data_IF_832294298993
#
_entry.id   IF_832294298993
#
_cell.length_a   1.000
_cell.length_b   1.000
_cell.length_c   1.000
_cell.angle_alpha   90.00
_cell.angle_beta   90.00
_cell.angle_gamma   90.00
#
_symmetry.space_group_name_H-M   'P 1'
#
loop_
_entity.id
_entity.type
_entity.pdbx_description
1 polymer ?
#
# COMPACT_ATOMS: atom_id res chain seq x y z
N UNK A 1 -16.44 -12.70 1.38
CA UNK A 1 -17.11 -11.33 1.10
C UNK A 1 -17.99 -11.48 1.72
N UNK A 2 -17.08 -9.87 2.64
CA UNK A 2 -18.08 -8.95 3.61
C UNK A 2 -18.68 -8.31 2.93
N UNK A 3 -20.24 -8.31 3.70
CA UNK A 3 -21.36 -7.71 2.89
C UNK A 3 -20.99 -6.26 3.94
N UNK A 4 -21.63 -5.05 3.25
CA UNK A 4 -20.70 -3.42 4.45
C UNK A 4 -22.75 -2.74 3.62
N UNK A 5 -22.91 -2.15 4.24
CA UNK A 5 -23.90 -0.97 3.88
C UNK A 5 -23.52 0.36 3.81
N UNK A 6 -23.58 1.08 2.81
CA UNK A 6 -22.93 2.59 2.75
C UNK A 6 -24.26 3.29 2.41
N UNK A 7 -24.01 4.16 2.92
CA UNK A 7 -24.92 5.65 2.76
C UNK A 7 -24.08 6.49 1.84
N UNK A 8 -25.02 6.86 1.19
CA UNK A 8 -25.18 8.01 -0.29
C UNK A 8 -25.40 9.15 -0.16
N UNK A 9 -25.57 9.95 -0.38
CA UNK A 9 -25.96 11.53 -0.53
C UNK A 9 -26.65 11.43 -2.10
N UNK A 10 -28.16 11.73 -2.73
CA UNK A 10 -28.70 11.13 -3.62
C UNK A 10 -27.92 11.53 -5.12
N UNK A 11 -27.24 13.21 -5.05
CA UNK A 11 -26.47 13.37 -5.72
C UNK A 11 -25.44 12.47 -6.39
N UNK A 12 -24.82 12.23 -5.22
CA UNK A 12 -23.60 11.51 -5.80
C UNK A 12 -23.69 9.66 -6.03
N UNK A 13 -25.05 9.03 -5.49
CA UNK A 13 -25.38 8.02 -5.63
C UNK A 13 -25.81 8.19 -7.09
N UNK A 14 -26.80 9.16 -8.21
CA UNK A 14 -26.63 9.03 -9.52
C UNK A 14 -25.52 9.25 -10.33
N UNK A 15 -24.73 10.06 -10.29
CA UNK A 15 -23.52 10.27 -10.80
C UNK A 15 -23.10 9.00 -10.64
N UNK A 16 -22.67 8.42 -9.46
CA UNK A 16 -21.94 7.18 -9.22
C UNK A 16 -22.50 6.19 -10.26
N UNK A 17 -24.35 6.00 -10.49
CA UNK A 17 -24.79 4.99 -10.94
C UNK A 17 -24.75 5.23 -12.69
N UNK A 18 -24.80 6.53 -12.90
CA UNK A 18 -24.71 6.68 -14.52
C UNK A 18 -22.92 6.45 -14.91
N UNK A 19 -21.93 6.97 -14.17
CA UNK A 19 -20.80 6.40 -14.99
C UNK A 19 -20.16 4.82 -14.81
N UNK A 20 -21.05 4.19 -13.70
CA UNK A 20 -20.95 2.80 -13.65
C UNK A 20 -21.65 2.04 -14.98
N UNK A 21 -22.47 2.78 -15.38
CA UNK A 21 -23.77 2.40 -16.19
C UNK A 21 -22.55 2.33 -17.80
N UNK A 22 -22.09 3.81 -18.49
CA UNK A 22 -20.91 4.18 -19.20
C UNK A 22 -20.04 3.17 -18.90
N UNK A 23 -19.38 2.47 -18.05
CA UNK A 23 -18.40 1.52 -18.00
C UNK A 23 -18.57 0.28 -18.65
N UNK A 24 -19.86 0.03 -18.55
CA UNK A 24 -20.57 -1.80 -18.19
C UNK A 24 -20.26 -2.27 -17.25
N UNK A 25 -20.63 -1.74 -16.22
CA UNK A 25 -19.90 -2.48 -14.40
C UNK A 25 -20.95 -2.00 -13.47
N UNK A 26 -21.29 -2.74 -12.41
CA UNK A 26 -22.09 -2.64 -11.42
C UNK A 26 -21.70 -1.31 -10.68
N UNK A 27 -22.15 -0.71 -9.88
CA UNK A 27 -21.86 0.13 -8.72
C UNK A 27 -20.96 -0.12 -7.39
N UNK A 28 -21.27 -1.65 -7.28
CA UNK A 28 -20.72 -2.47 -6.03
C UNK A 28 -19.03 -2.69 -6.76
N UNK A 29 -19.16 -2.83 -8.26
CA UNK A 29 -17.71 -2.57 -9.09
C UNK A 29 -17.11 -1.61 -8.60
N UNK A 30 -17.49 -0.55 -9.19
CA UNK A 30 -17.29 0.34 -9.01
C UNK A 30 -16.14 1.01 -8.18
N UNK A 31 -17.30 0.96 -6.45
CA UNK A 31 -16.51 0.57 -5.43
C UNK A 31 -15.65 0.10 -4.97
N UNK A 32 -15.50 -0.75 -5.47
CA UNK A 32 -14.55 -1.96 -5.07
C UNK A 32 -13.12 -1.44 -5.87
N UNK A 33 -12.97 -1.05 -7.03
CA UNK A 33 -11.81 -0.62 -7.97
C UNK A 33 -11.44 0.61 -7.05
N UNK A 34 -12.49 1.48 -6.49
CA UNK A 34 -12.34 3.00 -6.41
C UNK A 34 -11.68 2.61 -5.10
N UNK A 35 -12.38 1.26 -3.97
CA UNK A 35 -11.83 1.25 -2.84
C UNK A 35 -9.95 0.93 -2.97
N UNK A 36 -9.82 -0.39 -3.93
CA UNK A 36 -8.60 -0.83 -4.51
C UNK A 36 -7.81 0.24 -4.72
N UNK A 37 -7.99 1.36 -5.79
CA UNK A 37 -7.21 2.35 -6.22
C UNK A 37 -7.16 3.54 -4.64
N UNK A 38 -7.80 3.87 -4.23
CA UNK A 38 -7.55 4.59 -2.66
C UNK A 38 -6.55 3.61 -1.66
N UNK A 39 -6.41 2.56 -1.58
CA UNK A 39 -5.78 1.70 -1.05
C UNK A 39 -4.48 0.86 -1.24
N UNK A 40 -3.96 1.50 -3.16
CA UNK A 40 -2.97 1.08 -3.35
C UNK A 40 -1.43 1.65 -3.05
N UNK A 41 -1.78 2.94 -2.48
CA UNK A 41 -0.68 3.41 -1.76
C UNK A 41 -0.24 3.66 -0.01
N UNK A 42 -1.66 3.00 0.30
CA UNK A 42 -1.61 3.02 1.70
C UNK A 42 -0.66 1.81 1.80
N UNK A 43 0.95 2.04 2.10
CA UNK A 43 1.63 0.85 2.80
C UNK A 43 1.26 0.15 3.75
N UNK A 44 0.97 -1.34 2.88
CA UNK A 44 0.58 -2.57 3.83
C UNK A 44 1.36 -2.71 4.98
N UNK A 45 2.61 -2.73 4.94
CA UNK A 45 3.66 -2.54 5.58
C UNK A 45 4.73 -1.42 5.58
N UNK A 46 5.40 -0.92 6.66
CA UNK A 46 6.09 0.05 6.41
C UNK A 46 7.33 -0.23 5.30
N UNK A 47 7.63 0.75 4.33
CA UNK A 47 8.62 -0.33 3.23
C UNK A 47 9.37 -0.57 3.40
N UNK A 48 10.08 -0.19 4.53
CA UNK A 48 11.50 -0.97 5.08
C UNK A 48 11.53 -2.01 5.83
N UNK A 49 10.26 -2.36 6.31
CA UNK A 49 9.96 -4.28 6.87
C UNK A 49 10.39 -5.27 6.10
N UNK A 50 10.62 -5.09 4.74
CA UNK A 50 10.99 -6.42 3.57
C UNK A 50 12.51 -6.54 3.75
N UNK A 51 13.01 -5.80 4.47
CA UNK A 51 14.67 -5.78 4.48
C UNK A 51 14.95 -6.29 6.65
N UNK A 52 13.79 -6.11 7.10
CA UNK A 52 13.62 -6.54 8.28
C UNK A 52 14.09 -7.63 8.94
N UNK A 53 15.48 -8.32 9.41
CA UNK A 53 16.03 -9.84 9.43
C UNK A 53 16.88 -10.02 8.07
N UNK A 54 17.22 -9.32 7.22
CA UNK A 54 17.82 -9.03 5.97
C UNK A 54 19.63 -9.23 6.61
N UNK A 55 19.53 -8.57 7.73
CA UNK A 55 21.30 -8.04 7.73
C UNK A 55 21.77 -10.02 8.71
N UNK A 56 22.04 -10.63 7.79
CA UNK A 56 22.61 -11.23 7.63
C UNK A 56 23.11 -12.70 8.93
N UNK A 57 23.99 -11.12 10.00
CA UNK A 57 24.53 -11.50 11.40
C UNK A 57 23.59 -11.70 12.29
N UNK A 58 22.48 -10.89 12.31
CA UNK A 58 21.24 -10.86 13.44
C UNK A 58 22.50 -10.11 14.76
N UNK A 59 23.20 -9.33 14.21
CA UNK A 59 23.70 -8.76 15.25
C UNK A 59 23.49 -7.40 15.20
N UNK A 60 22.55 -7.26 16.78
CA UNK A 60 21.91 -5.61 17.55
C UNK A 60 22.82 -4.84 17.41
N UNK A 61 24.66 -4.68 17.02
CA UNK A 61 25.41 -3.54 17.22
C UNK A 61 26.13 -3.46 15.90
N UNK A 62 25.40 -4.05 14.71
CA UNK A 62 26.01 -4.53 13.23
C UNK A 62 25.96 -2.49 13.00
N UNK A 63 24.94 -1.90 13.37
CA UNK A 63 25.03 -0.12 13.37
C UNK A 63 26.29 0.12 13.44
N UNK A 64 27.03 0.25 14.46
CA UNK A 64 27.88 0.81 15.19
C UNK A 64 29.15 0.18 14.34
N UNK A 65 29.36 -0.77 13.66
CA UNK A 65 30.66 -1.51 12.37
C UNK A 65 30.16 -0.80 11.18
N UNK A 66 29.42 -0.36 10.53
CA UNK A 66 28.69 0.49 9.06
C UNK A 66 29.68 0.99 8.61
N UNK A 67 30.13 2.05 9.33
CA UNK A 67 31.10 2.84 9.03
C UNK A 67 32.73 2.47 8.45
N UNK A 68 32.71 1.80 9.59
CA UNK A 68 34.05 1.30 9.29
C UNK A 68 34.53 -0.07 8.23
N UNK A 69 33.21 -0.73 7.94
CA UNK A 69 33.05 -1.72 6.86
C UNK A 69 32.93 -1.25 5.86
N UNK A 70 32.01 -0.08 5.26
CA UNK A 70 32.16 0.80 4.36
C UNK A 70 33.02 1.99 4.11
N UNK A 71 33.61 2.74 4.90
CA UNK A 71 34.12 3.64 4.87
C UNK A 71 35.88 3.44 5.29
N UNK A 72 36.15 2.38 6.02
CA UNK A 72 37.44 2.00 6.22
C UNK A 72 38.29 0.79 5.49
N UNK A 73 37.95 1.48 4.33
CA UNK A 73 38.44 0.01 3.19
C UNK A 73 39.07 1.46 2.45
N UNK A 74 40.36 0.99 1.69
CA UNK A 74 41.56 2.07 0.64
C UNK A 74 40.89 1.73 -0.44
N UNK A 75 40.16 0.34 -0.79
CA UNK A 75 39.79 -0.25 -1.85
C UNK A 75 38.30 -0.86 -1.72
N UNK A 76 37.40 -0.64 -2.76
CA UNK A 76 35.73 -1.43 -3.08
C UNK A 76 36.31 -2.77 -2.51
#
# INVERSE_FOLDING_TARGET
MIRTQISFDAKLYEAARREAGRRRISLSEMCRRALRDALADVPTTAPWMRYAGAVASGDPNASDTVDVVVYGREEP
#
